data_IF_318335203439
#
_entry.id   IF_318335203439
#
_cell.length_a   1.000
_cell.length_b   1.000
_cell.length_c   1.000
_cell.angle_alpha   90.00
_cell.angle_beta   90.00
_cell.angle_gamma   90.00
#
_symmetry.space_group_name_H-M   'P 1'
#
loop_
_entity.id
_entity.type
_entity.pdbx_description
1 polymer ?
#
# COMPACT_ATOMS: atom_id res chain seq x y z
N UNK A 1 -0.54 17.62 18.07
CA UNK A 1 -0.06 16.25 17.25
C UNK A 1 -0.39 16.80 16.04
N UNK A 2 0.58 16.57 14.88
CA UNK A 2 0.16 16.72 13.31
C UNK A 2 -0.82 15.37 13.04
N UNK A 3 -1.49 15.60 12.03
CA UNK A 3 -2.42 15.03 11.57
C UNK A 3 -1.75 13.19 11.31
N UNK A 4 -2.49 12.11 11.68
CA UNK A 4 -1.83 10.96 11.39
C UNK A 4 -2.31 10.39 9.96
N UNK A 5 -3.43 10.93 9.22
CA UNK A 5 -3.49 11.04 7.96
C UNK A 5 -2.58 11.91 6.79
N UNK A 6 -2.24 11.60 5.82
CA UNK A 6 -1.58 12.53 5.17
C UNK A 6 -2.24 12.32 3.30
N UNK A 7 -2.31 12.91 2.69
CA UNK A 7 -2.65 13.69 1.51
C UNK A 7 -3.06 12.16 0.59
N UNK A 8 -1.81 10.94 0.87
CA UNK A 8 -1.64 10.23 -0.29
C UNK A 8 -2.13 8.87 0.91
N UNK A 9 -2.84 8.44 0.71
CA UNK A 9 -3.40 7.18 1.49
C UNK A 9 -3.94 6.15 0.17
N UNK A 10 -3.78 4.77 0.78
CA UNK A 10 -4.91 3.52 -0.14
C UNK A 10 -5.62 2.68 1.05
N UNK A 11 -6.52 2.28 0.95
CA UNK A 11 -6.81 1.71 1.58
C UNK A 11 -7.53 0.00 1.04
N UNK A 12 -7.38 -1.10 1.76
CA UNK A 12 -7.94 -2.23 1.33
C UNK A 12 -9.24 -2.85 2.12
N UNK A 13 -10.54 -3.10 1.73
CA UNK A 13 -11.64 -3.42 2.31
C UNK A 13 -11.30 -5.34 2.58
N UNK A 14 -11.44 -5.30 3.78
CA UNK A 14 -10.98 -6.94 3.95
C UNK A 14 -12.54 -7.49 4.61
N UNK A 15 -12.73 -8.56 4.72
CA UNK A 15 -13.83 -9.55 4.53
C UNK A 15 -14.87 -9.19 5.26
N UNK A 16 -14.02 -8.37 6.95
CA UNK A 16 -15.00 -7.97 7.64
C UNK A 16 -15.79 -6.86 7.29
N UNK A 17 -15.34 -5.84 5.87
CA UNK A 17 -15.61 -4.90 5.62
C UNK A 17 -15.12 -3.71 6.25
N UNK A 18 -14.24 -3.87 7.45
CA UNK A 18 -13.25 -3.18 7.91
C UNK A 18 -12.10 -2.61 6.94
N UNK A 19 -11.85 -1.36 7.00
CA UNK A 19 -10.38 -0.87 5.78
C UNK A 19 -9.62 -0.70 7.01
N UNK A 20 -7.81 -1.76 5.91
CA UNK A 20 -6.91 -1.79 6.33
C UNK A 20 -6.60 -0.47 5.28
N UNK A 21 -5.91 0.82 5.90
CA UNK A 21 -5.31 1.49 5.30
C UNK A 21 -3.99 2.07 5.57
N UNK A 22 -2.71 2.26 4.72
CA UNK A 22 -1.43 2.47 4.66
C UNK A 22 -1.69 4.01 4.02
N UNK A 23 -1.05 4.83 5.30
CA UNK A 23 -0.89 6.38 4.54
C UNK A 23 0.89 6.69 4.34
N UNK A 24 1.10 7.91 3.27
CA UNK A 24 2.35 8.48 3.41
C UNK A 24 1.84 9.85 4.45
N UNK A 25 2.48 10.19 5.36
CA UNK A 25 2.43 11.26 6.21
C UNK A 25 4.07 11.91 6.87
N UNK A 26 4.23 13.20 7.42
CA UNK A 26 5.39 13.72 7.61
C UNK A 26 4.84 12.88 8.93
N UNK A 27 5.64 12.50 9.93
CA UNK A 27 5.66 12.00 11.10
C UNK A 27 4.66 12.54 12.08
N UNK A 28 3.68 11.92 12.44
CA UNK A 28 2.95 12.68 13.08
C UNK A 28 3.36 12.87 14.97
N UNK A 29 4.45 12.03 15.05
CA UNK A 29 4.72 12.04 16.43
C UNK A 29 5.53 13.61 16.65
N UNK A 30 5.82 14.18 15.40
CA UNK A 30 7.04 15.38 15.63
C UNK A 30 8.19 14.96 15.93
N UNK A 31 8.40 13.92 15.90
CA UNK A 31 10.02 13.20 16.27
C UNK A 31 11.09 13.82 15.33
N UNK A 32 10.61 13.49 13.69
CA UNK A 32 11.03 14.08 12.63
C UNK A 32 10.32 14.96 11.65
N UNK A 33 10.59 16.05 10.53
CA UNK A 33 10.16 16.45 9.75
C UNK A 33 10.01 15.27 7.77
N UNK A 34 10.53 13.90 8.25
CA UNK A 34 10.81 13.11 7.33
C UNK A 34 9.21 12.08 7.19
N UNK A 35 8.70 12.37 5.96
CA UNK A 35 7.70 10.88 5.53
C UNK A 35 7.74 9.63 5.89
N UNK A 36 6.80 9.31 6.52
CA UNK A 36 6.87 8.00 7.15
C UNK A 36 5.59 7.31 6.53
N UNK A 37 5.49 6.11 6.91
CA UNK A 37 4.56 4.72 6.77
C UNK A 37 3.97 4.88 7.88
N UNK A 38 2.52 5.37 7.82
CA UNK A 38 1.49 4.90 9.05
C UNK A 38 0.28 4.38 8.51
N UNK A 39 -0.02 3.32 9.41
CA UNK A 39 -1.55 2.61 8.77
C UNK A 39 -2.14 2.54 10.34
N UNK A 40 -3.46 2.10 9.98
CA UNK A 40 -4.36 2.58 10.62
C UNK A 40 -5.53 1.04 9.88
N UNK A 41 -6.39 0.21 11.39
CA UNK A 41 -7.40 -0.40 10.93
C UNK A 41 -8.50 0.86 11.29
N UNK A 42 -9.93 0.68 10.24
CA UNK A 42 -10.67 1.32 10.28
C UNK A 42 -12.00 0.59 10.41
N UNK A 43 -12.67 0.72 11.79
CA UNK A 43 -13.57 -0.61 11.70
C UNK A 43 -14.74 -0.05 11.14
N UNK A 44 -15.75 -0.93 10.94
CA UNK A 44 -16.68 -0.53 9.90
C UNK A 44 -18.32 -0.18 11.13
N UNK A 45 -18.94 0.67 10.73
CA UNK A 45 -20.13 1.01 11.64
C UNK A 45 -20.94 1.76 10.55
N UNK A 46 -22.03 0.61 10.68
CA UNK A 46 -23.24 1.01 9.73
C UNK A 46 -22.75 1.12 8.38
N UNK A 47 -22.63 2.34 7.73
CA UNK A 47 -22.67 3.00 6.35
C UNK A 47 -21.24 3.89 6.51
N UNK A 48 -20.52 3.45 7.74
CA UNK A 48 -19.35 4.79 8.18
C UNK A 48 -18.03 3.72 8.45
N UNK A 49 -17.32 4.52 8.80
CA UNK A 49 -15.70 3.72 9.51
C UNK A 49 -15.29 4.75 10.43
N UNK A 50 -14.72 4.00 11.57
CA UNK A 50 -14.34 4.44 12.80
C UNK A 50 -13.18 4.00 13.21
N UNK A 51 -11.89 4.94 12.87
CA UNK A 51 -10.60 4.59 13.37
C UNK A 51 -10.43 3.73 14.66
N UNK A 52 -9.82 2.54 14.76
CA UNK A 52 -9.73 1.69 15.94
C UNK A 52 -8.03 2.00 16.22
N UNK A 53 -7.26 0.99 15.95
CA UNK A 53 -5.85 1.38 15.92
C UNK A 53 -5.12 2.20 14.93
N UNK A 54 -4.48 2.96 15.23
CA UNK A 54 -3.58 3.75 14.33
C UNK A 54 -2.61 3.75 15.09
N UNK A 55 -1.17 3.65 13.93
CA UNK A 55 0.58 4.11 14.41
C UNK A 55 1.36 3.22 12.79
N UNK A 56 2.36 3.62 13.60
CA UNK A 56 3.63 3.47 12.59
C UNK A 56 3.54 2.12 11.77
N UNK A 57 3.40 1.93 10.49
CA UNK A 57 3.73 0.91 9.76
C UNK A 57 4.99 0.08 9.53
N UNK A 58 5.28 -0.96 9.98
CA UNK A 58 6.66 -1.69 9.70
C UNK A 58 6.89 -1.76 8.08
N UNK A 59 6.64 -0.63 7.32
CA UNK A 59 6.81 -0.32 5.71
C UNK A 59 7.58 0.50 5.40
N UNK A 60 8.32 0.32 4.62
CA UNK A 60 9.83 1.47 4.07
C UNK A 60 8.65 2.36 3.98
N UNK A 61 9.50 3.58 3.95
CA UNK A 61 9.05 5.28 3.04
C UNK A 61 9.06 4.65 1.40
N UNK A 62 8.25 5.13 0.70
CA UNK A 62 8.10 5.16 -0.90
C UNK A 62 7.09 6.35 -1.27
N UNK A 63 6.83 5.78 -2.73
CA UNK A 63 5.65 7.31 -3.18
C UNK A 63 4.64 6.97 -2.63
N UNK A 64 3.32 6.95 -3.38
CA UNK A 64 1.96 6.47 -3.13
C UNK A 64 1.71 5.53 -2.66
N UNK A 65 1.14 4.97 -1.47
CA UNK A 65 1.00 3.63 -0.87
C UNK A 65 -0.24 2.94 -2.07
N UNK A 66 0.03 1.48 -2.03
CA UNK A 66 -0.78 0.99 -2.93
C UNK A 66 -1.16 -0.20 -2.12
N UNK A 67 -2.42 -0.83 -1.90
CA UNK A 67 -2.93 -1.72 -1.35
C UNK A 67 -4.05 -2.69 -1.96
N UNK A 68 -3.92 -3.75 -2.14
CA UNK A 68 -4.61 -4.77 -2.98
C UNK A 68 -5.29 -5.83 -1.78
N UNK A 69 -6.10 -5.80 -1.74
CA UNK A 69 -7.34 -6.85 -1.00
C UNK A 69 -7.47 -8.17 -2.30
N UNK A 70 -6.58 -9.53 -1.91
CA UNK A 70 -6.20 -10.26 -2.86
C UNK A 70 -7.43 -11.06 -2.76
N UNK A 71 -8.14 -12.18 -3.96
CA UNK A 71 -9.22 -13.67 -3.22
C UNK A 71 -8.33 -14.64 -2.81
N UNK A 72 -7.41 -14.18 -2.06
CA UNK A 72 -6.65 -15.40 -1.78
C UNK A 72 -6.16 -15.21 0.09
N UNK A 73 -7.16 -14.08 0.16
CA UNK A 73 -6.88 -13.74 1.51
C UNK A 73 -6.05 -12.68 2.14
N UNK A 74 -4.54 -12.67 1.35
CA UNK A 74 -4.15 -11.55 1.83
C UNK A 74 -3.95 -10.16 1.10
N UNK A 75 -3.89 -9.34 1.98
CA UNK A 75 -3.87 -7.57 1.59
C UNK A 75 -1.83 -7.72 1.11
N UNK A 76 -2.26 -7.19 0.09
CA UNK A 76 -0.55 -6.89 -0.65
C UNK A 76 -0.30 -5.22 -0.53
N UNK A 77 0.66 -4.69 -0.24
CA UNK A 77 1.17 -3.50 -0.15
C UNK A 77 2.38 -3.41 -0.98
N UNK A 78 2.07 -2.82 -2.31
CA UNK A 78 3.08 -2.40 -3.56
C UNK A 78 3.57 -1.69 -3.10
N UNK A 79 4.72 -1.53 -3.18
CA UNK A 79 5.91 -0.35 -3.67
C UNK A 79 7.46 -0.57 -4.15
N UNK A 80 7.85 0.39 -4.87
CA UNK A 80 9.00 0.35 -5.30
C UNK A 80 10.34 -0.33 -4.06
N UNK A 81 10.18 -0.36 -2.58
CA UNK A 81 10.91 -0.50 -1.66
C UNK A 81 10.98 -2.59 -1.60
N UNK A 82 9.58 -2.80 -2.22
CA UNK A 82 9.63 -4.27 -2.70
C UNK A 82 7.62 -4.64 -2.57
N UNK A 83 7.35 -5.84 -2.39
CA UNK A 83 5.60 -5.95 -2.27
C UNK A 83 5.72 -6.72 -1.23
N UNK A 84 4.94 -6.78 0.05
CA UNK A 84 4.68 -7.43 1.31
C UNK A 84 3.15 -7.60 1.48
N UNK A 85 2.95 -8.82 2.06
CA UNK A 85 1.25 -9.20 2.36
C UNK A 85 1.49 -9.57 3.67
N UNK A 86 0.57 -8.80 3.92
CA UNK A 86 -0.29 -9.27 5.32
C UNK A 86 -1.67 -10.21 4.96
N UNK A 87 -2.28 -11.07 6.34
CA UNK A 87 -2.97 -11.87 6.53
C UNK A 87 -3.80 -11.44 7.91
N UNK A 88 -3.09 -10.84 8.47
CA UNK A 88 -3.67 -10.42 10.13
C UNK A 88 -4.28 -9.00 10.09
N UNK A 89 -4.59 -8.43 9.28
CA UNK A 89 -4.95 -7.25 9.33
C UNK A 89 -4.19 -5.60 9.39
N UNK A 90 -2.95 -6.40 9.12
CA UNK A 90 -1.36 -5.51 9.20
C UNK A 90 -0.85 -5.48 10.24
N UNK A 91 -0.84 -6.43 11.64
CA UNK A 91 -0.17 -6.68 12.25
C UNK A 91 0.80 -7.29 12.04
N UNK A 92 1.15 -7.90 11.04
CA UNK A 92 2.39 -8.45 10.53
C UNK A 92 2.34 -8.09 8.83
N UNK A 93 3.49 -7.98 8.67
CA UNK A 93 3.76 -8.00 6.96
C UNK A 93 4.94 -8.77 6.50
N UNK A 94 4.76 -9.21 5.43
CA UNK A 94 5.85 -10.48 5.24
C UNK A 94 6.33 -10.00 3.84
N UNK A 95 7.66 -9.86 3.15
CA UNK A 95 7.96 -9.81 1.86
C UNK A 95 7.47 -11.06 0.85
N UNK A 96 6.69 -10.65 -0.08
CA UNK A 96 6.38 -12.17 -0.74
C UNK A 96 7.53 -12.36 -1.85
N UNK A 97 8.09 -13.79 -1.11
CA UNK A 97 8.88 -14.57 -2.15
C UNK A 97 8.79 -14.10 -3.34
N UNK A 98 9.91 -14.07 -4.40
CA UNK A 98 10.20 -14.11 -5.65
C UNK A 98 9.48 -12.81 -6.47
N UNK A 99 8.62 -12.00 -5.60
CA UNK A 99 7.99 -10.37 -6.32
C UNK A 99 9.37 -9.76 -6.17
N UNK A 100 9.07 -8.99 -7.67
CA UNK A 100 9.81 -8.26 -7.80
C UNK A 100 8.99 -6.89 -7.60
N UNK A 101 10.33 -5.56 -6.68
CA UNK A 101 9.31 -4.53 -6.77
C UNK A 101 8.65 -3.73 -7.43
N UNK A 102 7.49 -3.04 -7.62
CA UNK A 102 7.35 -2.05 -8.42
C UNK A 102 7.75 -0.35 -8.82
N UNK A 103 7.47 -0.40 -10.63
CA UNK A 103 7.72 1.53 -9.88
C UNK A 103 7.36 2.06 -9.27
N UNK A 104 7.11 3.18 -9.41
CA UNK A 104 6.73 4.98 -8.85
C UNK A 104 5.11 4.78 -9.03
N UNK A 105 4.42 5.07 -7.66
CA UNK A 105 3.34 5.31 -7.47
C UNK A 105 2.11 4.53 -8.32
N UNK A 106 2.32 2.99 -7.90
CA UNK A 106 1.64 1.70 -8.13
C UNK A 106 0.72 2.25 -8.22
N UNK A 107 -0.28 1.17 -9.20
CA UNK A 107 -2.04 0.84 -8.72
C UNK A 107 -2.43 -0.82 -9.18
N UNK A 108 -3.13 -1.26 -8.39
CA UNK A 108 -3.38 -2.91 -8.81
C UNK A 108 -4.57 -2.93 -9.08
N UNK A 109 -4.71 -4.49 -9.76
CA UNK A 109 -5.95 -4.83 -9.60
C UNK A 109 -5.91 -6.42 -10.03
N UNK A 110 -6.52 -7.39 -9.15
CA UNK A 110 -6.85 -8.74 -9.26
C UNK A 110 -7.78 -8.95 -10.46
N UNK A 111 -7.46 -9.74 -11.06
CA UNK A 111 -8.97 -10.48 -12.19
C UNK A 111 -9.25 -11.29 -11.79
N UNK A 112 -10.36 -11.72 -12.25
CA UNK A 112 -10.96 -13.21 -12.20
C UNK A 112 -10.52 -14.40 -12.44
N UNK A 113 -9.23 -14.58 -12.89
CA UNK A 113 -8.80 -15.77 -12.91
C UNK A 113 -7.55 -15.70 -11.73
N UNK A 114 -7.04 -14.52 -11.28
CA UNK A 114 -6.10 -14.69 -10.10
C UNK A 114 -4.93 -13.92 -10.52
N UNK A 115 -4.88 -13.69 -11.78
CA UNK A 115 -3.64 -12.67 -11.91
C UNK A 115 -3.74 -10.81 -11.28
N UNK A 116 -2.73 -10.57 -10.48
CA UNK A 116 -2.48 -9.48 -10.21
C UNK A 116 -1.81 -8.80 -11.27
N UNK A 117 -2.35 -7.41 -11.65
CA UNK A 117 -1.51 -6.40 -12.54
C UNK A 117 -1.47 -5.30 -11.87
N UNK A 118 -0.55 -4.58 -11.98
CA UNK A 118 0.38 -3.66 -11.72
C UNK A 118 0.60 -2.50 -12.76
N UNK A 119 -0.07 -1.00 -12.88
CA UNK A 119 0.72 -0.06 -13.91
C UNK A 119 1.47 0.64 -12.37
N UNK A 120 2.44 1.14 -13.21
CA UNK A 120 3.35 2.07 -12.27
C UNK A 120 4.01 2.74 -12.99
N UNK A 121 4.70 3.69 -12.84
CA UNK A 121 5.62 5.04 -13.35
C UNK A 121 7.04 4.65 -13.19
N UNK A 122 7.93 4.72 -14.44
CA UNK A 122 9.13 5.11 -14.67
C UNK A 122 9.88 6.66 -14.50
N UNK A 123 10.20 6.57 -13.53
CA UNK A 123 10.96 7.67 -12.90
C UNK A 123 10.22 8.39 -11.66
N UNK A 124 10.43 9.70 -11.53
CA UNK A 124 9.78 9.99 -9.79
C UNK A 124 8.99 11.11 -10.05
N UNK A 125 9.47 12.33 -9.20
CA UNK A 125 9.21 13.64 -8.95
C UNK A 125 10.26 14.19 -10.09
N UNK A 126 10.53 13.72 -10.98
CA UNK A 126 11.80 14.44 -11.82
C UNK A 126 11.31 15.72 -12.73
N UNK A 127 12.41 16.51 -12.63
CA UNK A 127 12.24 17.72 -13.25
C UNK A 127 11.50 17.36 -15.05
N UNK A 128 11.24 17.94 -15.76
CA UNK A 128 10.97 17.75 -17.28
C UNK A 128 12.61 18.08 -18.08
N UNK A 129 12.44 16.64 -18.86
CA UNK A 129 13.68 15.97 -19.48
C UNK A 129 14.51 15.81 -19.03
N UNK A 130 14.45 14.95 -17.58
CA UNK A 130 16.07 14.57 -16.72
C UNK A 130 15.29 12.49 -17.37
N UNK A 131 14.03 12.34 -17.76
CA UNK A 131 13.56 10.86 -17.38
C UNK A 131 12.78 11.04 -18.35
N UNK A 132 12.58 9.97 -19.55
CA UNK A 132 11.50 9.85 -20.46
C UNK A 132 10.87 8.72 -19.60
N UNK A 133 10.05 9.42 -18.95
CA UNK A 133 8.76 8.73 -18.04
C UNK A 133 8.07 8.10 -18.91
N UNK A 134 7.31 6.60 -18.72
CA UNK A 134 6.46 6.24 -19.26
C UNK A 134 5.50 5.43 -17.92
N UNK A 135 4.09 4.84 -18.34
CA UNK A 135 3.56 3.95 -17.31
C UNK A 135 4.26 2.55 -17.83
N UNK A 136 4.59 1.29 -17.00
CA UNK A 136 4.55 0.30 -17.62
C UNK A 136 3.42 -0.60 -16.35
N UNK A 137 3.22 -1.87 -17.06
CA UNK A 137 2.41 -2.91 -16.76
C UNK A 137 3.33 -4.08 -16.18
N UNK A 138 3.29 -4.35 -15.01
CA UNK A 138 3.56 -5.45 -14.54
C UNK A 138 2.56 -6.97 -14.37
N UNK A 139 2.94 -8.21 -13.70
CA UNK A 139 2.32 -9.08 -13.77
C UNK A 139 2.16 -10.07 -12.99
N UNK A 140 1.96 -10.80 -12.31
CA UNK A 140 2.21 -11.68 -11.30
C UNK A 140 0.78 -12.88 -11.10
N UNK A 141 1.00 -14.18 -10.71
CA UNK A 141 -0.07 -14.53 -9.63
C UNK A 141 0.41 -15.04 -8.68
N UNK A 142 -0.41 -15.22 -7.46
CA UNK A 142 -0.10 -15.42 -6.49
C UNK A 142 -0.89 -17.59 -6.08
N UNK A 143 0.75 -17.70 -6.07
CA UNK A 143 0.24 -19.36 -5.95
C UNK A 143 0.09 -19.84 -4.50
N UNK A 144 -0.58 -20.72 -4.12
CA UNK A 144 -0.63 -21.80 -3.24
C UNK A 144 0.42 -22.17 -2.66
N UNK A 145 1.28 -22.11 -1.33
CA UNK A 145 2.26 -22.50 -0.90
C UNK A 145 1.96 -24.13 -0.67
#
# INVERSE_FOLDING_TARGET
>A
AKSWSGEEYDCAELASGDLLCIFRTVDPTGKTEKEVRWQGLLKKDGQTWKPQDVGPAPLPHSGHPELLATREGVVLHIATSGIHGTADGGKSWQALSGARPSGYYPRSVQDADGRIYIFSHVGGDDAYGAVDQSIRMDTFRLSDK
#
